data_IF_331517043845
#
_entry.id   IF_331517043845
#
_cell.length_a   1.000
_cell.length_b   1.000
_cell.length_c   1.000
_cell.angle_alpha   90.00
_cell.angle_beta   90.00
_cell.angle_gamma   90.00
#
_symmetry.space_group_name_H-M   'P 1'
#
loop_
_entity.id
_entity.type
_entity.pdbx_description
1 polymer ?
#
# COMPACT_ATOMS: atom_id res chain seq x y z
N UNK A 1 -24.36 -5.35 -22.57
CA UNK A 1 -24.75 -5.00 -23.69
C UNK A 1 -24.04 -4.96 -24.72
N UNK A 2 -24.81 -5.52 -26.03
CA UNK A 2 -23.89 -6.16 -27.41
C UNK A 2 -23.42 -4.58 -27.58
N UNK A 3 -22.10 -5.47 -27.90
CA UNK A 3 -20.79 -3.80 -28.66
C UNK A 3 -22.08 -3.36 -29.93
N UNK A 4 -23.12 -3.84 -30.16
CA UNK A 4 -23.81 -2.99 -31.82
C UNK A 4 -24.58 -1.74 -30.68
N UNK A 5 -25.04 -1.58 -29.48
CA UNK A 5 -25.37 -0.42 -29.07
C UNK A 5 -24.81 1.01 -28.60
N UNK A 6 -23.10 0.49 -28.60
CA UNK A 6 -22.02 1.54 -28.39
C UNK A 6 -21.82 2.48 -30.06
N UNK A 7 -22.87 2.13 -30.54
CA UNK A 7 -22.82 2.77 -32.07
C UNK A 7 -22.93 4.36 -31.87
N UNK A 8 -24.30 4.63 -31.15
CA UNK A 8 -24.20 5.80 -31.86
C UNK A 8 -23.76 7.23 -30.71
N UNK A 9 -23.21 7.97 -31.20
CA UNK A 9 -21.94 9.14 -30.67
C UNK A 9 -22.39 9.49 -28.86
N UNK A 10 -23.77 9.55 -29.29
CA UNK A 10 -24.33 10.20 -27.63
C UNK A 10 -24.66 9.15 -26.22
N UNK A 11 -24.55 8.00 -27.02
CA UNK A 11 -24.29 6.61 -26.38
C UNK A 11 -22.74 6.52 -25.60
N UNK A 12 -22.00 7.15 -26.35
CA UNK A 12 -20.70 6.73 -25.82
C UNK A 12 -20.18 7.85 -25.33
N UNK A 13 -20.90 9.04 -25.15
CA UNK A 13 -20.32 10.38 -24.62
C UNK A 13 -20.65 9.83 -23.08
N UNK A 14 -21.90 9.21 -23.35
CA UNK A 14 -23.03 9.24 -21.92
C UNK A 14 -22.17 8.49 -21.11
N UNK A 15 -21.35 7.08 -21.64
CA UNK A 15 -20.71 6.05 -21.20
C UNK A 15 -19.31 6.93 -20.61
N UNK A 16 -18.84 7.43 -21.33
CA UNK A 16 -17.30 8.10 -20.43
C UNK A 16 -17.41 8.94 -19.38
N UNK A 17 -19.09 9.75 -19.44
CA UNK A 17 -19.37 10.53 -18.45
C UNK A 17 -19.35 9.77 -17.35
N UNK A 18 -20.27 8.66 -17.33
CA UNK A 18 -20.84 7.46 -16.16
C UNK A 18 -19.17 7.16 -15.87
N UNK A 19 -18.25 6.57 -16.86
CA UNK A 19 -16.65 6.67 -16.09
C UNK A 19 -15.95 7.53 -15.58
N UNK A 20 -15.93 8.80 -15.77
CA UNK A 20 -15.44 9.93 -15.16
C UNK A 20 -15.64 10.09 -13.97
N UNK A 21 -17.71 9.73 -14.00
CA UNK A 21 -18.05 10.27 -12.46
C UNK A 21 -17.34 8.70 -11.46
N UNK A 22 -17.82 7.56 -11.94
CA UNK A 22 -17.15 6.42 -10.72
C UNK A 22 -15.84 6.81 -10.55
N UNK A 23 -15.31 6.96 -11.36
CA UNK A 23 -13.67 8.12 -10.91
C UNK A 23 -13.42 8.77 -9.73
N UNK A 24 -14.20 9.84 -10.03
CA UNK A 24 -14.61 11.03 -9.10
C UNK A 24 -15.03 10.67 -7.94
N UNK A 25 -16.15 10.07 -8.02
CA UNK A 25 -16.62 9.73 -6.74
C UNK A 25 -15.62 8.41 -6.21
N UNK A 26 -14.99 7.58 -6.34
CA UNK A 26 -13.63 6.83 -6.15
C UNK A 26 -12.59 7.57 -5.17
N UNK A 27 -12.22 8.69 -6.18
CA UNK A 27 -11.78 9.65 -5.64
C UNK A 27 -11.86 10.28 -4.70
N UNK A 28 -12.90 10.79 -4.73
CA UNK A 28 -13.71 11.85 -3.23
C UNK A 28 -13.46 11.10 -1.87
N UNK A 29 -13.71 9.66 -2.58
CA UNK A 29 -13.77 8.73 -1.26
C UNK A 29 -12.32 8.34 -0.77
N UNK A 30 -11.45 7.93 -1.46
CA UNK A 30 -9.91 8.04 -1.32
C UNK A 30 -9.97 9.30 -0.31
N UNK A 31 -9.70 10.36 -1.11
CA UNK A 31 -9.24 11.74 0.15
C UNK A 31 -9.99 12.16 1.25
N UNK A 32 -11.56 11.31 1.49
CA UNK A 32 -12.15 11.37 2.32
C UNK A 32 -11.42 10.13 3.70
N UNK A 33 -11.23 9.64 3.32
CA UNK A 33 -10.29 8.37 4.02
C UNK A 33 -9.09 8.85 4.15
N UNK A 34 -8.00 9.18 3.40
CA UNK A 34 -7.01 10.00 3.78
C UNK A 34 -7.11 11.61 4.76
N UNK A 35 -8.19 12.05 4.88
CA UNK A 35 -8.56 12.93 5.63
C UNK A 35 -8.33 12.60 7.23
N UNK A 36 -9.25 11.83 7.18
CA UNK A 36 -10.06 10.80 8.06
C UNK A 36 -8.65 10.22 9.11
N UNK A 37 -7.45 9.80 8.36
CA UNK A 37 -6.77 8.98 8.44
C UNK A 37 -5.79 9.83 8.99
N UNK A 38 -5.63 11.29 8.56
CA UNK A 38 -4.62 12.14 8.56
C UNK A 38 -5.19 13.20 10.63
N UNK A 39 -6.24 12.87 10.32
CA UNK A 39 -6.97 13.66 11.48
C UNK A 39 -6.95 13.01 12.48
N UNK A 40 -7.20 11.38 12.50
CA UNK A 40 -6.97 10.52 13.44
C UNK A 40 -6.02 10.50 13.88
N UNK A 41 -4.81 10.37 13.09
CA UNK A 41 -3.55 9.76 13.66
C UNK A 41 -3.38 11.11 14.55
N UNK A 42 -3.10 12.35 13.78
CA UNK A 42 -3.00 13.60 14.69
C UNK A 42 -3.66 13.89 15.74
N UNK A 43 -5.09 13.02 16.18
CA UNK A 43 -5.57 13.63 17.68
C UNK A 43 -4.65 12.61 18.47
N UNK A 44 -4.75 11.31 17.80
CA UNK A 44 -4.18 9.52 18.83
C UNK A 44 -2.59 9.94 19.34
N UNK A 45 -1.81 10.61 18.13
CA UNK A 45 -0.35 10.62 18.64
C UNK A 45 -0.04 12.54 18.51
N UNK A 46 -0.80 13.35 18.67
CA UNK A 46 -0.14 14.69 18.78
C UNK A 46 -1.57 15.47 19.81
N UNK A 47 -2.66 15.31 19.75
CA UNK A 47 -3.79 15.95 20.62
C UNK A 47 -3.83 14.86 21.68
N UNK A 48 -4.04 13.81 21.70
CA UNK A 48 -4.64 12.85 23.04
C UNK A 48 -3.38 12.99 23.83
N UNK A 49 -2.16 12.85 23.56
CA UNK A 49 -0.70 13.08 24.36
C UNK A 49 -0.77 14.32 25.23
N UNK A 50 -1.06 15.58 24.53
CA UNK A 50 -1.27 17.05 25.01
C UNK A 50 -2.09 17.05 26.04
N UNK A 51 -2.93 16.45 25.72
CA UNK A 51 -4.54 16.72 26.80
C UNK A 51 -3.96 15.90 27.91
N UNK A 52 -3.44 14.10 27.88
CA UNK A 52 -3.07 13.69 29.14
C UNK A 52 -1.63 13.74 29.77
N UNK A 53 -0.85 14.54 29.05
CA UNK A 53 0.26 15.29 29.51
C UNK A 53 -0.19 15.86 30.52
N UNK A 54 -0.83 17.48 30.50
CA UNK A 54 -1.67 18.28 31.33
C UNK A 54 -2.11 17.89 32.40
N UNK A 55 -3.00 16.63 32.29
CA UNK A 55 -3.55 16.04 32.88
C UNK A 55 -3.05 14.90 33.97
N UNK A 56 -1.77 14.15 33.58
CA UNK A 56 -0.96 13.38 34.49
C UNK A 56 0.33 13.56 35.14
N UNK A 57 0.52 15.14 34.57
CA UNK A 57 1.94 15.91 34.65
C UNK A 57 1.64 15.92 36.44
N UNK A 58 0.96 16.14 37.17
CA UNK A 58 0.67 16.07 38.27
C UNK A 58 0.87 14.81 39.27
N UNK A 59 0.60 13.59 38.43
CA UNK A 59 0.21 12.58 38.86
C UNK A 59 1.38 11.31 38.50
N UNK A 60 1.91 11.49 37.41
CA UNK A 60 2.98 10.83 37.18
C UNK A 60 4.09 11.58 36.11
N UNK A 61 4.98 12.07 36.61
CA UNK A 61 6.43 13.33 36.46
C UNK A 61 7.05 12.79 35.35
N UNK A 62 7.22 11.28 35.56
CA UNK A 62 8.52 10.59 34.69
C UNK A 62 7.28 10.35 33.13
N UNK A 63 6.25 10.37 33.07
CA UNK A 63 5.49 10.00 32.03
C UNK A 63 5.47 11.30 31.10
N UNK A 64 5.72 12.54 31.26
CA UNK A 64 5.88 13.76 30.62
C UNK A 64 6.89 14.09 30.23
N UNK A 65 7.92 13.29 29.60
CA UNK A 65 9.26 13.16 29.28
C UNK A 65 9.70 12.06 28.50
N UNK A 66 9.30 12.73 26.97
CA UNK A 66 9.61 11.73 25.71
C UNK A 66 9.07 12.98 24.49
N UNK A 67 9.68 12.19 23.01
CA UNK A 67 9.32 12.38 21.96
C UNK A 67 7.30 12.59 21.83
N UNK A 68 7.02 12.07 22.54
CA UNK A 68 5.10 11.78 22.44
C UNK A 68 4.97 12.63 24.28
N UNK A 69 5.58 13.28 24.67
CA UNK A 69 5.01 13.92 26.04
C UNK A 69 4.96 12.79 26.89
N UNK A 70 5.17 11.20 26.62
CA UNK A 70 5.26 10.38 27.62
C UNK A 70 5.79 8.91 27.13
N UNK A 71 7.01 8.41 27.72
CA UNK A 71 8.22 7.47 27.27
C UNK A 71 7.26 6.05 26.97
N UNK A 72 5.90 6.32 27.56
CA UNK A 72 5.14 4.67 27.24
C UNK A 72 4.18 5.26 26.60
N UNK A 73 3.98 6.41 25.90
CA UNK A 73 2.61 6.17 25.16
C UNK A 73 2.75 5.68 24.05
N UNK A 74 3.32 4.97 22.98
CA UNK A 74 3.05 4.07 22.33
C UNK A 74 3.00 2.97 22.64
N UNK A 75 3.76 2.59 23.98
CA UNK A 75 3.24 1.06 24.11
C UNK A 75 1.94 1.12 24.55
N UNK A 76 0.82 2.50 25.23
CA UNK A 76 -0.10 1.73 25.52
C UNK A 76 -0.79 2.06 24.21
N UNK A 77 -0.78 2.85 23.35
CA UNK A 77 -1.60 3.24 22.45
C UNK A 77 -1.50 1.56 21.16
N UNK A 78 -0.87 1.45 21.52
CA UNK A 78 -0.50 0.02 20.15
C UNK A 78 -0.85 -1.21 20.51
N UNK A 79 -0.88 -1.51 22.39
CA UNK A 79 -1.56 -2.34 23.14
C UNK A 79 -2.88 -2.31 22.75
N UNK A 80 -3.45 -1.24 23.49
CA UNK A 80 -5.02 -0.78 23.07
C UNK A 80 -5.66 -0.52 21.60
N UNK A 81 -4.59 -0.35 20.53
CA UNK A 81 -5.03 -0.67 18.93
C UNK A 81 -4.93 -1.52 18.83
N UNK A 82 -4.04 -3.17 19.20
CA UNK A 82 -4.45 -4.04 19.22
C UNK A 82 -5.66 -5.09 19.59
N UNK A 83 -5.76 -4.46 20.90
CA UNK A 83 -6.79 -5.27 21.47
C UNK A 83 -8.06 -4.44 20.59
N UNK A 84 -8.25 -3.19 20.45
CA UNK A 84 -9.44 -2.74 19.84
C UNK A 84 -9.32 -3.18 18.20
N UNK A 85 -8.55 -3.53 17.63
CA UNK A 85 -8.65 -4.12 16.41
C UNK A 85 -9.57 -5.78 16.17
N UNK A 86 -7.85 -6.03 17.65
CA UNK A 86 -8.67 -7.82 17.47
C UNK A 86 -10.10 -8.32 17.75
N UNK A 87 -10.90 -7.38 18.77
CA UNK A 87 -12.36 -7.17 19.12
C UNK A 87 -13.06 -6.94 18.31
N UNK A 88 -12.87 -5.52 17.41
CA UNK A 88 -13.55 -5.58 16.12
C UNK A 88 -13.83 -6.41 14.95
N UNK A 89 -12.37 -7.42 15.01
CA UNK A 89 -12.19 -8.20 13.94
C UNK A 89 -13.30 -9.66 14.45
N UNK A 90 -12.98 -9.94 16.00
CA UNK A 90 -13.88 -11.34 16.65
C UNK A 90 -15.75 -10.76 16.61
N UNK A 91 -15.80 -9.58 16.43
CA UNK A 91 -17.54 -9.19 16.77
C UNK A 91 -17.77 -8.84 15.28
N UNK A 92 -16.97 -8.44 14.44
CA UNK A 92 -17.99 -8.22 12.82
C UNK A 92 -17.46 -9.49 11.93
N UNK A 93 -16.29 -10.37 12.01
CA UNK A 93 -15.95 -11.17 11.02
C UNK A 93 -15.79 -10.34 9.65
N UNK A 94 -15.37 -9.35 9.66
CA UNK A 94 -14.89 -8.15 8.69
C UNK A 94 -13.37 -7.55 8.53
N UNK A 95 -12.48 -8.46 7.98
CA UNK A 95 -11.04 -7.95 7.61
C UNK A 95 -11.13 -7.44 5.83
N UNK A 96 -9.93 -6.76 5.95
CA UNK A 96 -9.11 -6.08 4.68
C UNK A 96 -8.80 -7.44 3.92
N UNK A 97 -8.92 -7.22 3.03
CA UNK A 97 -8.49 -8.36 1.60
C UNK A 97 -7.15 -7.92 1.19
N UNK A 98 -6.06 -9.07 0.55
CA UNK A 98 -4.90 -8.39 -0.10
C UNK A 98 -5.94 -7.76 -1.11
N UNK A 99 -4.90 -6.60 -2.11
CA UNK A 99 -5.18 -6.49 -3.14
C UNK A 99 -4.62 -7.31 -4.34
N UNK A 100 -4.20 -8.27 -4.52
CA UNK A 100 -4.05 -9.01 -5.52
C UNK A 100 -5.47 -10.17 -4.92
N UNK A 101 -6.18 -10.45 -4.49
CA UNK A 101 -7.06 -11.68 -3.96
C UNK A 101 -8.70 -10.75 -4.29
N UNK A 102 -8.38 -9.32 -3.61
CA UNK A 102 -9.88 -8.14 -4.61
C UNK A 102 -9.64 -8.36 -5.88
N UNK A 103 -8.72 -7.80 -6.58
CA UNK A 103 -8.58 -7.48 -8.12
C UNK A 103 -8.74 -9.18 -8.80
N UNK A 104 -8.53 -10.18 -8.03
CA UNK A 104 -8.31 -11.48 -8.74
C UNK A 104 -10.14 -11.85 -8.67
N UNK A 105 -10.68 -11.47 -7.50
CA UNK A 105 -12.45 -11.56 -7.79
C UNK A 105 -12.88 -10.80 -8.90
N UNK A 106 -12.58 -9.35 -8.32
CA UNK A 106 -13.25 -8.32 -9.65
C UNK A 106 -12.80 -8.75 -10.69
N UNK A 107 -11.96 -9.38 -11.41
CA UNK A 107 -11.56 -9.96 -12.54
C UNK A 107 -12.00 -10.98 -12.81
N UNK A 108 -12.56 -12.04 -11.89
CA UNK A 108 -13.39 -13.42 -12.11
C UNK A 108 -15.25 -13.15 -12.51
N UNK A 109 -15.51 -12.31 -11.32
CA UNK A 109 -16.88 -11.91 -10.98
C UNK A 109 -17.29 -10.78 -11.71
N UNK A 110 -16.90 -9.39 -11.64
CA UNK A 110 -16.86 -8.41 -12.52
C UNK A 110 -18.20 -7.27 -11.15
N UNK A 111 -17.56 -8.05 -10.08
CA UNK A 111 -18.36 -7.62 -8.88
C UNK A 111 -17.57 -7.78 -7.31
N UNK A 112 -17.43 -6.78 -6.57
CA UNK A 112 -17.20 -7.15 -5.31
C UNK A 112 -18.67 -6.58 -4.09
N UNK A 113 -18.67 -7.50 -3.21
CA UNK A 113 -19.66 -7.12 -2.12
C UNK A 113 -19.63 -5.81 -1.05
N UNK A 114 -20.63 -5.24 -1.48
CA UNK A 114 -20.86 -3.73 -0.45
C UNK A 114 -21.75 -3.46 0.31
N UNK A 115 -22.26 -4.72 0.74
CA UNK A 115 -23.23 -4.52 2.00
C UNK A 115 -22.29 -4.31 3.02
N UNK A 116 -21.22 -4.41 3.35
CA UNK A 116 -20.90 -3.94 4.80
C UNK A 116 -19.33 -3.40 4.75
N UNK A 117 -19.34 -2.10 3.17
CA UNK A 117 -18.47 -0.96 2.99
C UNK A 117 -18.10 -0.24 4.48
N UNK A 118 -18.97 0.27 5.32
CA UNK A 118 -18.50 0.74 6.48
C UNK A 118 -17.77 0.35 7.09
N UNK A 119 -18.19 -1.01 7.54
CA UNK A 119 -17.28 -1.91 8.61
C UNK A 119 -16.15 -2.47 8.05
N UNK A 120 -15.53 -2.43 6.57
CA UNK A 120 -14.45 -2.48 6.15
C UNK A 120 -13.62 -1.41 6.22
N UNK A 121 -14.19 -0.57 5.89
CA UNK A 121 -13.74 1.17 5.93
C UNK A 121 -13.00 0.96 7.22
N UNK A 122 -13.86 1.00 8.28
CA UNK A 122 -13.08 1.26 9.89
C UNK A 122 -12.06 -0.11 10.46
N UNK A 123 -12.62 -1.20 9.84
CA UNK A 123 -11.17 -2.19 9.35
C UNK A 123 -9.92 -1.74 8.93
N UNK A 124 -10.06 -1.24 8.22
CA UNK A 124 -8.98 -0.80 7.09
C UNK A 124 -8.18 0.70 8.18
N UNK A 125 -9.32 1.36 8.35
CA UNK A 125 -8.48 2.86 9.45
C UNK A 125 -8.05 2.81 10.47
N UNK A 126 -8.91 1.43 11.19
CA UNK A 126 -8.15 1.22 12.86
C UNK A 126 -6.58 0.93 12.88
N UNK A 127 -5.83 0.27 12.17
CA UNK A 127 -4.85 -0.14 12.27
C UNK A 127 -3.82 0.80 12.11
N UNK A 128 -4.18 1.80 11.45
CA UNK A 128 -3.79 3.36 10.66
C UNK A 128 -3.28 4.15 11.82
N UNK A 129 -4.66 3.92 12.20
CA UNK A 129 -4.65 5.68 13.15
C UNK A 129 -3.99 5.34 14.49
N UNK A 130 -3.58 3.47 15.34
CA UNK A 130 -3.14 3.34 16.01
C UNK A 130 -1.31 2.74 15.86
N UNK A 131 -1.23 3.39 14.49
CA UNK A 131 0.53 3.48 14.30
C UNK A 131 1.26 2.18 13.98
N UNK A 132 0.13 1.42 12.81
CA UNK A 132 0.06 -0.15 12.38
C UNK A 132 1.32 0.13 11.04
N UNK A 133 2.38 -0.32 11.15
CA UNK A 133 3.63 -0.61 9.86
C UNK A 133 3.13 -1.25 8.64
N UNK A 134 1.63 -0.61 7.94
CA UNK A 134 1.10 -0.97 7.29
C UNK A 134 0.94 0.44 6.20
N UNK A 135 0.63 -0.34 5.17
CA UNK A 135 -0.20 0.92 4.01
C UNK A 135 -1.90 0.59 3.88
N UNK A 136 -2.44 1.67 3.94
CA UNK A 136 -3.94 2.00 3.36
C UNK A 136 -4.05 1.08 1.81
N UNK A 137 -3.51 1.01 1.07
CA UNK A 137 -3.71 0.67 -0.14
C UNK A 137 -4.46 -0.61 0.01
N UNK A 138 -3.98 -2.17 0.71
CA UNK A 138 -5.13 -3.22 0.91
C UNK A 138 -6.18 -3.21 1.17
N UNK A 139 -6.17 -2.19 2.63
CA UNK A 139 -8.33 -1.55 3.12
C UNK A 139 -8.36 -1.07 1.84
N UNK A 140 -7.98 0.21 1.02
CA UNK A 140 -8.83 0.99 0.02
C UNK A 140 -9.32 0.15 -0.65
N UNK A 141 -8.60 -0.81 -1.22
CA UNK A 141 -9.15 -1.78 -2.49
C UNK A 141 -10.29 -2.73 -2.21
N UNK A 142 -10.46 -3.11 -1.42
CA UNK A 142 -12.09 -3.51 -1.19
C UNK A 142 -13.37 -2.69 -1.33
N UNK A 143 -12.74 -1.45 0.03
CA UNK A 143 -13.97 -0.50 0.14
C UNK A 143 -14.35 -0.17 -1.59
N UNK A 144 -13.08 0.03 -2.26
CA UNK A 144 -12.98 0.74 -3.60
C UNK A 144 -13.77 -0.49 -4.47
N UNK A 145 -13.50 -1.40 -4.70
CA UNK A 145 -14.37 -2.26 -4.92
C UNK A 145 -15.53 -2.15 -4.88
N UNK A 146 -16.45 -2.09 -3.40
CA UNK A 146 -17.24 -2.30 -3.38
C UNK A 146 -18.15 -0.95 -3.98
N UNK A 147 -17.48 -0.38 -3.10
CA UNK A 147 -18.04 1.37 -3.95
C UNK A 147 -18.46 1.79 -5.40
N UNK A 148 -17.39 0.60 -6.44
CA UNK A 148 -16.76 1.30 -7.57
C UNK A 148 -18.56 0.13 -8.04
N UNK A 149 -18.91 -1.19 -7.86
CA UNK A 149 -19.72 -1.94 -8.03
C UNK A 149 -21.38 -1.18 -7.42
N UNK A 150 -21.29 -0.83 -6.34
CA UNK A 150 -22.53 -0.13 -5.92
C UNK A 150 -23.02 1.47 -6.95
N UNK A 151 -21.82 1.46 -7.04
CA UNK A 151 -22.04 2.98 -8.42
C UNK A 151 -22.62 2.09 -9.89
N UNK A 152 -22.08 1.32 -10.11
CA UNK A 152 -22.03 0.38 -11.28
C UNK A 152 -23.34 0.03 -11.64
N UNK A 153 -24.14 -0.60 -10.75
CA UNK A 153 -25.46 -0.98 -10.06
C UNK A 153 -26.49 -0.15 -10.14
N UNK A 154 -26.01 1.21 -9.24
CA UNK A 154 -27.11 2.36 -9.67
C UNK A 154 -27.03 3.08 -11.51
N UNK A 155 -26.24 2.86 -11.76
CA UNK A 155 -25.46 3.36 -13.70
C UNK A 155 -26.44 2.43 -14.46
N UNK A 156 -26.51 0.70 -13.80
CA UNK A 156 -27.07 -0.34 -14.98
C UNK A 156 -28.01 0.51 -15.47
N UNK A 157 -29.41 1.32 -14.72
CA UNK A 157 -30.34 1.82 -15.21
C UNK A 157 -30.20 2.75 -16.46
N UNK A 158 -29.37 3.21 -16.59
CA UNK A 158 -28.59 4.03 -18.29
C UNK A 158 -27.46 2.95 -18.93
N UNK A 159 -28.09 2.00 -19.05
CA UNK A 159 -27.66 0.97 -19.78
C UNK A 159 -25.95 0.88 -19.81
N UNK A 160 -25.33 1.15 -18.98
CA UNK A 160 -23.92 1.03 -18.94
C UNK A 160 -23.71 -0.02 -18.39
N UNK A 161 -22.68 -0.73 -18.49
CA UNK A 161 -21.44 -2.49 -18.40
C UNK A 161 -21.25 -2.00 -16.87
N UNK A 162 -21.79 -2.85 -15.87
CA UNK A 162 -21.60 -2.72 -14.81
C UNK A 162 -19.95 -3.17 -14.22
N UNK A 163 -19.43 -4.48 -15.07
CA UNK A 163 -18.64 -5.01 -14.75
C UNK A 163 -17.21 -3.82 -15.41
N UNK A 164 -17.22 -3.07 -16.42
CA UNK A 164 -16.59 -2.11 -17.15
C UNK A 164 -16.32 -1.47 -15.73
N UNK A 165 -17.15 -0.69 -15.43
CA UNK A 165 -18.03 0.61 -14.41
C UNK A 165 -17.03 0.10 -13.02
N UNK A 166 -16.91 -1.11 -12.73
CA UNK A 166 -15.92 -1.83 -11.32
C UNK A 166 -14.80 -1.64 -11.74
N UNK A 167 -14.60 -2.73 -12.61
CA UNK A 167 -12.55 -2.82 -13.19
C UNK A 167 -11.78 -1.33 -13.35
N UNK A 168 -12.62 -0.72 -14.05
CA UNK A 168 -12.06 0.78 -14.45
C UNK A 168 -11.88 1.53 -13.32
N UNK A 169 -13.03 1.64 -12.54
CA UNK A 169 -13.33 2.28 -11.47
C UNK A 169 -12.06 2.18 -10.06
N UNK A 170 -11.73 0.79 -10.16
CA UNK A 170 -10.92 0.12 -9.12
C UNK A 170 -9.38 0.58 -9.42
N UNK A 171 -9.20 0.49 -10.89
CA UNK A 171 -8.01 0.23 -11.02
C UNK A 171 -7.95 2.56 -11.06
N UNK A 172 -8.33 3.13 -11.71
CA UNK A 172 -8.53 4.90 -11.46
C UNK A 172 -8.26 4.97 -10.20
N UNK A 173 -8.93 4.38 -9.15
CA UNK A 173 -8.88 4.65 -7.46
C UNK A 173 -6.86 4.42 -7.74
N UNK A 174 -6.86 3.05 -8.02
CA UNK A 174 -5.54 2.92 -7.58
C UNK A 174 -4.26 3.67 -7.66
N UNK A 175 -4.53 4.12 -9.06
CA UNK A 175 -3.81 5.39 -9.76
C UNK A 175 -3.58 6.56 -8.63
N UNK A 176 -4.95 7.23 -8.04
CA UNK A 176 -5.31 8.21 -7.68
C UNK A 176 -4.44 8.29 -6.07
N UNK A 177 -4.67 6.88 -5.58
CA UNK A 177 -4.01 6.48 -4.38
C UNK A 177 -2.25 6.39 -4.13
N UNK A 178 -2.07 6.06 -5.24
CA UNK A 178 -0.52 6.36 -5.78
C UNK A 178 -0.24 7.36 -6.02
N UNK A 179 -0.83 8.21 -6.72
CA UNK A 179 -0.63 9.36 -7.51
C UNK A 179 0.48 9.60 -8.67
N UNK A 180 0.35 7.80 -8.79
CA UNK A 180 0.78 7.21 -10.51
C UNK A 180 0.15 6.55 -11.30
N UNK A 181 0.05 7.14 -12.70
CA UNK A 181 -1.25 7.17 -13.07
C UNK A 181 -0.83 6.15 -14.20
N UNK A 182 0.66 6.51 -14.58
CA UNK A 182 1.47 5.38 -15.22
C UNK A 182 1.35 3.53 -14.90
N UNK A 183 1.00 3.45 -13.58
CA UNK A 183 1.01 2.25 -12.82
C UNK A 183 -0.46 2.23 -13.21
N UNK A 184 -1.62 2.85 -13.24
CA UNK A 184 -2.91 2.47 -13.18
C UNK A 184 -3.58 2.39 -14.43
N UNK A 185 -2.58 2.78 -15.68
CA UNK A 185 -2.68 2.46 -17.10
C UNK A 185 -1.97 1.46 -17.08
N UNK A 186 -0.95 0.68 -17.31
CA UNK A 186 -0.46 -0.13 -17.65
C UNK A 186 -0.52 -1.52 -17.21
N UNK A 187 -1.11 -1.47 -15.67
CA UNK A 187 -1.21 -2.36 -15.56
C UNK A 187 -2.73 -3.64 -15.92
N UNK A 188 -4.02 -2.43 -16.47
CA UNK A 188 -4.71 -3.14 -16.98
C UNK A 188 -4.04 -3.77 -18.26
N UNK A 189 -3.40 -3.11 -19.33
CA UNK A 189 -3.01 -3.82 -20.17
C UNK A 189 -1.65 -4.53 -20.36
N UNK A 190 -0.79 -4.69 -19.31
CA UNK A 190 0.14 -5.68 -19.40
C UNK A 190 -1.06 -7.31 -19.45
N UNK A 191 -2.05 -7.27 -18.45
CA UNK A 191 -2.44 -8.25 -18.27
C UNK A 191 -2.88 -9.41 -19.76
N UNK A 192 -3.16 -10.46 -19.39
CA UNK A 192 -3.05 -11.41 -21.06
C UNK A 192 -3.72 -10.88 -21.84
N UNK A 193 -3.66 -10.64 -23.11
CA UNK A 193 -4.21 -9.82 -24.33
C UNK A 193 -5.43 -10.64 -24.75
N UNK A 194 -5.83 -11.90 -24.26
CA UNK A 194 -6.95 -12.67 -24.62
C UNK A 194 -8.26 -12.65 -24.40
N UNK A 195 -7.84 -11.61 -23.36
CA UNK A 195 -9.84 -11.56 -22.55
C UNK A 195 -9.76 -12.97 -22.06
N UNK A 196 -9.63 -13.71 -21.95
CA UNK A 196 -10.40 -15.10 -21.21
C UNK A 196 -9.92 -15.78 -20.13
N UNK A 197 -10.43 -16.26 -19.34
CA UNK A 197 -9.84 -17.13 -18.65
C UNK A 197 -9.47 -18.07 -18.62
N UNK A 198 -8.83 -19.29 -17.75
CA UNK A 198 -8.35 -20.82 -17.84
C UNK A 198 -9.63 -21.11 -18.69
N UNK A 199 -10.91 -21.22 -18.60
CA UNK A 199 -11.85 -22.07 -18.94
C UNK A 199 -12.58 -21.27 -20.17
N UNK A 200 -12.17 -20.13 -20.56
CA UNK A 200 -12.83 -19.58 -21.87
C UNK A 200 -13.42 -19.13 -21.70
N UNK A 201 -13.95 -17.94 -20.68
CA UNK A 201 -14.97 -17.30 -20.16
C UNK A 201 -13.79 -15.42 -20.59
N UNK A 202 -14.91 -14.82 -21.62
CA UNK A 202 -14.57 -13.73 -21.44
C UNK A 202 -14.65 -12.55 -19.84
N UNK A 203 -13.56 -12.48 -19.36
CA UNK A 203 -13.01 -12.11 -18.35
C UNK A 203 -12.90 -10.27 -18.14
N UNK A 204 -12.94 -9.95 -19.55
CA UNK A 204 -12.39 -8.10 -19.91
C UNK A 204 -13.32 -7.67 -20.89
N UNK A 205 -13.48 -6.25 -20.48
CA UNK A 205 -14.56 -5.68 -21.26
C UNK A 205 -13.98 -5.93 -22.81
N UNK A 206 -14.64 -6.58 -23.42
CA UNK A 206 -14.47 -6.76 -25.59
C UNK A 206 -14.50 -4.94 -25.66
N UNK A 207 -13.41 -4.51 -25.79
CA UNK A 207 -13.32 -2.81 -26.57
C UNK A 207 -12.13 -2.95 -27.45
N UNK A 208 -12.04 -2.77 -28.09
CA UNK A 208 -10.82 -2.50 -28.96
C UNK A 208 -9.58 -1.50 -28.24
N UNK A 209 -8.70 -1.94 -28.13
CA UNK A 209 -7.58 -1.15 -27.51
C UNK A 209 -7.62 -0.19 -27.21
N UNK A 210 -7.91 1.40 -28.46
CA UNK A 210 -7.88 2.27 -28.30
C UNK A 210 -9.32 2.69 -27.50
N UNK A 211 -10.38 1.94 -27.41
CA UNK A 211 -11.55 2.32 -26.63
C UNK A 211 -11.08 2.27 -25.11
N UNK A 212 -10.25 0.94 -25.09
CA UNK A 212 -10.04 0.82 -23.82
C UNK A 212 -9.26 2.29 -22.97
N UNK A 213 -8.18 2.23 -23.66
CA UNK A 213 -7.37 3.35 -23.57
C UNK A 213 -7.96 4.99 -22.95
N UNK A 214 -9.12 5.11 -23.79
CA UNK A 214 -9.87 5.96 -23.65
C UNK A 214 -10.68 6.15 -22.04
N UNK A 215 -11.56 4.79 -22.08
CA UNK A 215 -12.37 4.39 -20.92
C UNK A 215 -11.06 4.72 -19.52
N UNK A 216 -10.17 4.08 -19.32
CA UNK A 216 -9.18 4.38 -18.27
C UNK A 216 -8.57 5.31 -17.81
N UNK A 217 -8.08 6.45 -19.38
CA UNK A 217 -7.90 7.68 -19.07
C UNK A 217 -8.96 8.72 -18.76
N UNK A 218 -10.44 8.26 -18.59
CA UNK A 218 -11.42 9.06 -18.64
C UNK A 218 -11.64 8.76 -16.84
N UNK A 219 -11.50 7.48 -16.49
CA UNK A 219 -11.58 7.24 -14.97
C UNK A 219 -10.64 7.73 -14.16
N UNK A 220 -9.28 7.67 -14.61
CA UNK A 220 -7.85 8.24 -14.12
C UNK A 220 -8.06 9.80 -13.78
N UNK A 221 -8.81 10.30 -15.08
CA UNK A 221 -9.04 12.13 -15.13
C UNK A 221 -10.18 12.09 -13.86
N UNK A 222 -10.82 11.61 -14.07
CA UNK A 222 -12.02 11.55 -12.81
C UNK A 222 -11.54 11.10 -11.44
N UNK A 223 -11.03 10.13 -11.08
CA UNK A 223 -10.36 10.20 -9.88
C UNK A 223 -9.20 10.96 -9.06
N UNK A 224 -7.92 11.21 -9.81
CA UNK A 224 -7.13 12.22 -9.75
C UNK A 224 -7.87 13.78 -9.72
N UNK A 225 -8.42 14.36 -10.61
CA UNK A 225 -9.65 15.92 -10.57
C UNK A 225 -10.18 15.41 -9.41
N UNK A 226 -10.98 14.61 -9.09
CA UNK A 226 -11.74 14.86 -7.44
C UNK A 226 -10.96 14.81 -6.59
N UNK A 227 -9.87 13.87 -6.36
CA UNK A 227 -8.68 14.15 -5.46
C UNK A 227 -8.01 15.23 -5.33
N UNK A 228 -7.71 16.13 -6.19
CA UNK A 228 -6.62 16.93 -6.30
C UNK A 228 -7.26 17.99 -6.08
N UNK A 229 -8.34 18.18 -6.51
CA UNK A 229 -9.40 19.20 -6.36
C UNK A 229 -9.57 19.31 -4.88
N UNK A 230 -10.12 18.52 -4.42
CA UNK A 230 -11.07 18.25 -2.83
C UNK A 230 -9.50 18.50 -2.24
N UNK A 231 -8.47 18.87 -2.08
CA UNK A 231 -6.96 18.14 -1.46
C UNK A 231 -6.72 19.69 -1.37
N UNK A 232 -7.32 20.45 -2.60
CA UNK A 232 -6.21 21.49 -2.94
C UNK A 232 -7.91 22.81 -1.69
N UNK A 233 -9.06 22.32 -1.76
CA UNK A 233 -10.04 23.00 -1.11
C UNK A 233 -10.31 22.63 0.41
N UNK A 234 -9.72 21.74 0.84
CA UNK A 234 -10.14 21.48 2.32
C UNK A 234 -8.82 20.66 2.86
N UNK A 235 -7.67 20.92 2.21
CA UNK A 235 -6.71 20.00 2.73
C UNK A 235 -6.55 18.44 2.69
N UNK A 236 -5.70 17.94 3.29
CA UNK A 236 -4.83 16.37 2.92
C UNK A 236 -5.14 16.16 2.38
N UNK A 237 -4.47 15.16 2.18
CA UNK A 237 -4.36 14.05 0.84
C UNK A 237 -2.98 13.33 1.05
N UNK A 238 -2.17 12.46 0.44
CA UNK A 238 -1.53 11.50 0.38
C UNK A 238 -0.43 11.58 -0.42
N UNK A 239 0.66 12.45 -0.28
CA UNK A 239 1.93 12.67 -0.60
C UNK A 239 2.91 11.50 -0.94
N UNK A 240 3.08 10.89 -1.97
CA UNK A 240 4.61 10.25 -1.52
C UNK A 240 5.74 10.80 -2.16
N UNK A 241 6.76 10.74 -1.17
CA UNK A 241 7.81 11.82 -0.98
C UNK A 241 8.36 12.02 -2.53
N UNK A 242 8.46 13.01 -3.29
CA UNK A 242 9.34 13.58 -4.33
C UNK A 242 10.91 14.06 -4.47
N UNK A 243 11.53 13.07 -5.13
CA UNK A 243 13.06 13.47 -4.92
C UNK A 243 13.51 13.96 -6.09
N UNK A 244 13.72 15.19 -5.75
CA UNK A 244 14.54 16.22 -7.13
C UNK A 244 16.02 15.72 -6.97
N UNK A 245 16.65 16.57 -8.15
CA UNK A 245 18.13 16.44 -8.16
C UNK A 245 19.19 15.36 -7.95
N UNK A 246 18.93 14.25 -8.61
CA UNK A 246 19.85 13.02 -8.71
C UNK A 246 21.35 13.37 -9.67
N UNK A 247 22.43 13.61 -9.10
CA UNK A 247 23.30 13.48 -9.66
C UNK A 247 23.97 11.88 -10.53
N UNK A 248 23.79 11.62 -11.56
CA UNK A 248 24.49 10.53 -12.49
C UNK A 248 25.53 10.56 -12.99
N UNK A 249 26.54 10.14 -11.79
CA UNK A 249 28.22 10.38 -12.58
C UNK A 249 28.62 9.00 -12.52
N UNK A 250 29.73 8.42 -13.11
CA UNK A 250 30.50 7.22 -13.46
C UNK A 250 30.34 6.26 -12.02
N UNK A 251 30.70 7.18 -11.01
CA UNK A 251 31.08 6.31 -9.91
C UNK A 251 28.96 6.16 -9.19
N UNK A 252 28.34 6.57 -9.42
CA UNK A 252 27.10 6.34 -9.16
C UNK A 252 26.55 5.12 -9.86
N UNK A 253 26.63 5.11 -11.31
CA UNK A 253 26.36 3.94 -12.28
C UNK A 253 27.12 2.46 -11.76
N UNK A 254 28.59 2.62 -11.10
CA UNK A 254 29.25 2.13 -10.03
C UNK A 254 28.61 1.18 -9.07
N UNK A 255 28.21 1.75 -8.31
CA UNK A 255 27.67 1.78 -7.24
C UNK A 255 26.07 0.88 -7.51
N UNK A 256 24.83 1.41 -8.45
CA UNK A 256 24.27 0.21 -8.35
C UNK A 256 23.70 -0.99 -8.24
N UNK A 257 25.08 -2.06 -8.62
CA UNK A 257 24.94 -2.82 -8.49
C UNK A 257 24.92 -3.69 -6.34
N UNK A 258 26.13 -2.83 -6.17
CA UNK A 258 26.32 -3.05 -4.45
C UNK A 258 24.32 -2.08 -3.72
N UNK A 259 24.40 -1.42 -4.16
CA UNK A 259 22.78 -0.62 -3.49
C UNK A 259 21.50 -1.56 -3.84
N UNK A 260 21.90 -2.21 -4.82
CA UNK A 260 20.48 -3.04 -5.55
C UNK A 260 20.50 -4.31 -4.91
N UNK A 261 21.79 -4.97 -4.02
CA UNK A 261 22.00 -5.84 -3.43
C UNK A 261 21.63 -5.84 -2.04
N UNK A 262 22.01 -4.15 -1.11
CA UNK A 262 21.38 -4.27 0.08
C UNK A 262 19.66 -3.92 -0.47
N UNK A 263 19.41 -3.73 -1.05
CA UNK A 263 17.83 -2.95 -1.22
C UNK A 263 17.04 -4.61 -1.40
N UNK A 264 17.58 -5.96 -1.67
CA UNK A 264 17.72 -7.17 -2.07
C UNK A 264 17.34 -7.36 -0.62
N UNK A 265 18.52 -7.36 0.36
CA UNK A 265 18.63 -7.92 1.51
C UNK A 265 17.56 -7.35 1.90
N UNK A 266 16.92 -6.14 1.85
CA UNK A 266 15.97 -6.07 2.87
C UNK A 266 14.18 -6.30 2.30
N UNK A 267 14.10 -6.81 0.74
CA UNK A 267 13.37 -7.69 0.50
C UNK A 267 13.24 -9.00 0.65
N UNK A 268 14.08 -9.86 0.91
CA UNK A 268 14.72 -10.61 1.77
C UNK A 268 14.06 -10.78 3.69
N UNK A 269 14.71 -10.33 4.04
CA UNK A 269 14.32 -9.87 5.55
C UNK A 269 12.86 -9.53 5.38
N UNK A 270 12.07 -8.72 4.49
CA UNK A 270 10.69 -8.90 4.60
C UNK A 270 9.77 -10.37 4.18
N UNK A 271 10.37 -11.05 3.35
CA UNK A 271 10.12 -12.26 3.50
C UNK A 271 10.43 -13.30 4.13
N UNK A 272 11.69 -13.23 4.88
CA UNK A 272 11.84 -13.89 6.23
C UNK A 272 10.76 -13.87 7.22
N UNK A 273 10.35 -12.48 7.71
CA UNK A 273 9.66 -11.99 8.46
C UNK A 273 8.16 -12.49 8.13
N UNK A 274 7.52 -12.41 6.90
CA UNK A 274 6.32 -12.99 6.26
C UNK A 274 6.15 -14.75 6.55
N UNK A 275 7.08 -15.13 6.69
CA UNK A 275 7.13 -16.78 6.84
C UNK A 275 6.88 -17.12 8.26
N UNK A 276 7.88 -16.36 8.88
CA UNK A 276 8.34 -16.39 10.56
C UNK A 276 6.86 -16.15 10.74
N UNK A 277 5.81 -14.97 10.51
CA UNK A 277 5.05 -14.45 11.42
C UNK A 277 3.20 -15.27 10.54
N UNK A 278 3.74 -15.64 9.48
CA UNK A 278 2.40 -16.23 9.04
C UNK A 278 2.64 -18.01 10.03
N UNK A 279 3.84 -18.30 10.34
CA UNK A 279 3.73 -19.40 11.14
C UNK A 279 3.35 -19.32 12.70
N UNK A 280 3.55 -18.54 12.99
CA UNK A 280 3.13 -18.22 14.56
C UNK A 280 1.83 -17.74 14.37
N UNK A 281 1.47 -16.93 13.32
CA UNK A 281 -0.18 -16.68 13.44
C UNK A 281 -1.00 -17.92 13.26
N UNK A 282 -0.72 -18.77 12.50
CA UNK A 282 -1.28 -20.42 11.98
C UNK A 282 -1.16 -21.27 13.18
N UNK A 283 -0.17 -21.23 14.42
CA UNK A 283 0.15 -21.65 15.86
C UNK A 283 -0.49 -20.94 16.66
N UNK A 284 -1.47 -19.79 16.50
CA UNK A 284 -1.42 -19.26 17.34
C UNK A 284 -3.73 -19.35 17.25
N UNK A 285 -3.79 -20.27 16.32
CA UNK A 285 -5.32 -20.72 16.27
C UNK A 285 -5.85 -19.28 15.58
N UNK A 286 -7.29 -19.15 16.09
CA UNK A 286 -8.38 -18.37 16.41
C UNK A 286 -8.81 -17.52 17.08
N UNK A 287 -7.41 -17.17 17.26
CA UNK A 287 -7.55 -16.15 18.92
C UNK A 287 -7.04 -14.59 17.99
N UNK A 288 -7.56 -13.95 17.39
CA UNK A 288 -7.82 -12.40 16.26
C UNK A 288 -6.77 -11.23 18.10
N UNK A 289 -7.71 -11.31 19.21
CA UNK A 289 -7.44 -10.36 20.02
C UNK A 289 -5.97 -10.41 20.39
N UNK A 290 -5.38 -12.29 20.64
CA UNK A 290 -4.13 -12.24 21.25
C UNK A 290 -3.17 -12.13 20.26
N UNK A 291 -3.40 -12.27 19.39
CA UNK A 291 -2.53 -11.71 17.78
C UNK A 291 -2.13 -10.96 17.32
N UNK A 292 -3.35 -9.45 17.68
CA UNK A 292 -3.09 -7.65 17.26
C UNK A 292 -2.62 -7.62 18.38
N UNK A 293 -3.01 -7.94 19.92
CA UNK A 293 -1.96 -7.31 20.70
C UNK A 293 -0.62 -7.77 20.82
N UNK A 294 -0.53 -8.92 20.58
CA UNK A 294 1.10 -9.41 20.33
C UNK A 294 2.02 -8.21 19.17
N UNK A 295 1.44 -8.22 17.80
CA UNK A 295 1.57 -7.18 16.76
C UNK A 295 1.57 -6.34 17.58
N UNK A 296 0.95 -5.41 18.25
CA UNK A 296 0.94 -3.89 18.81
C UNK A 296 2.14 -3.76 20.00
N UNK A 297 1.79 -4.94 20.47
CA UNK A 297 3.61 -5.26 21.39
C UNK A 297 4.71 -5.04 21.01
N UNK A 298 4.54 -5.74 19.87
CA UNK A 298 6.39 -5.49 19.19
C UNK A 298 6.05 -4.38 18.51
N UNK A 299 5.46 -3.99 17.48
CA UNK A 299 5.04 -2.57 16.89
C UNK A 299 5.80 -1.27 17.89
N UNK A 300 5.08 -1.55 19.23
CA UNK A 300 5.82 -0.49 19.96
C UNK A 300 7.37 -0.50 20.53
N UNK A 301 7.09 -1.63 21.10
CA UNK A 301 8.83 -1.92 20.98
C UNK A 301 9.86 -1.44 20.16
N UNK A 302 9.17 -2.05 18.66
CA UNK A 302 10.40 -1.29 17.92
C UNK A 302 10.63 0.46 17.55
N UNK A 303 8.98 0.46 17.57
CA UNK A 303 8.85 2.11 17.91
C UNK A 303 9.61 2.78 18.60
N UNK A 304 9.33 2.48 19.63
CA UNK A 304 10.32 3.06 20.70
C UNK A 304 11.55 3.38 20.58
N UNK A 305 12.53 2.15 20.29
CA UNK A 305 13.44 2.38 19.65
C UNK A 305 14.15 2.62 18.32
N UNK A 306 13.18 2.64 17.52
CA UNK A 306 13.24 3.29 16.13
C UNK A 306 11.92 3.52 15.49
N UNK A 307 11.82 5.16 16.14
CA UNK A 307 10.57 5.66 15.38
C UNK A 307 10.03 5.69 14.09
N UNK A 308 10.85 5.59 12.98
CA UNK A 308 10.13 5.77 11.74
C UNK A 308 10.05 4.13 11.35
N UNK A 309 9.87 3.58 12.22
CA UNK A 309 9.13 2.02 11.99
C UNK A 309 8.27 1.55 11.92
N UNK A 310 6.99 2.95 12.67
CA UNK A 310 5.79 2.77 12.99
C UNK A 310 5.31 3.45 11.48
N UNK A 311 4.09 3.61 11.54
CA UNK A 311 3.22 4.04 10.67
C UNK A 311 3.06 3.60 9.29
N UNK A 312 2.46 3.75 8.30
CA UNK A 312 2.74 3.24 6.31
C UNK A 312 3.65 4.14 6.22
N UNK A 313 4.41 5.28 6.52
CA UNK A 313 6.14 5.34 5.89
C UNK A 313 6.20 6.73 5.00
N UNK A 314 5.16 7.19 4.69
CA UNK A 314 4.86 8.31 3.15
C UNK A 314 5.43 9.84 3.86
N UNK A 315 4.82 9.87 5.39
CA UNK A 315 4.82 11.15 6.60
C UNK A 315 6.19 10.93 6.65
N UNK A 316 6.86 9.82 7.17
CA UNK A 316 8.03 9.33 7.49
C UNK A 316 9.18 9.32 6.36
N UNK A 317 9.08 9.44 5.40
CA UNK A 317 9.83 9.52 4.43
C UNK A 317 10.31 10.83 4.14
N UNK A 318 9.05 11.95 3.85
CA UNK A 318 9.31 13.13 4.32
C UNK A 318 10.25 13.73 5.12
N UNK A 319 9.70 13.58 6.45
CA UNK A 319 10.57 13.75 7.49
C UNK A 319 11.72 13.25 7.36
N UNK A 320 12.44 12.30 7.08
CA UNK A 320 13.06 11.49 6.67
C UNK A 320 14.34 12.09 5.34
N UNK A 321 13.60 12.50 4.75
CA UNK A 321 14.36 13.51 3.68
C UNK A 321 14.83 14.86 3.93
N UNK A 322 14.24 15.35 4.96
CA UNK A 322 14.65 16.32 5.69
C UNK A 322 15.79 16.22 6.92
N UNK A 323 15.82 15.24 7.64
CA UNK A 323 16.83 14.91 8.47
C UNK A 323 17.88 13.68 8.84
N UNK A 324 17.65 12.88 7.28
CA UNK A 324 18.74 11.78 7.03
C UNK A 324 19.92 11.89 7.36
N UNK A 325 20.76 13.17 7.19
CA UNK A 325 22.06 13.59 7.83
C UNK A 325 22.23 13.77 9.28
N UNK A 326 21.51 14.29 10.22
CA UNK A 326 21.64 14.68 11.01
C UNK A 326 21.25 12.67 12.08
N UNK A 327 21.08 11.80 11.37
CA UNK A 327 20.83 10.51 11.73
C UNK A 327 22.03 9.24 11.64
N UNK A 328 23.03 8.67 12.72
CA UNK A 328 24.03 7.67 11.82
C UNK A 328 23.51 6.88 11.10
N UNK A 329 24.55 6.17 10.03
CA UNK A 329 24.18 5.39 8.95
C UNK A 329 23.59 4.05 9.65
N UNK A 330 24.15 3.39 10.74
CA UNK A 330 23.55 2.37 11.07
C UNK A 330 21.82 2.50 11.72
N UNK A 331 21.69 3.48 11.91
CA UNK A 331 20.30 4.05 12.34
C UNK A 331 19.54 3.48 11.44
N UNK A 332 19.60 4.28 10.45
CA UNK A 332 19.13 4.63 8.77
C UNK A 332 18.98 2.90 8.31
N UNK A 333 19.94 1.93 8.53
CA UNK A 333 19.43 0.90 8.10
C UNK A 333 18.93 0.28 8.98
N UNK A 334 19.39 -0.02 10.03
CA UNK A 334 18.30 -0.43 11.32
C UNK A 334 16.59 -0.35 10.81
N UNK A 335 16.47 0.87 10.80
CA UNK A 335 15.14 1.26 10.35
C UNK A 335 14.58 0.55 9.41
N UNK A 336 15.30 0.39 8.26
CA UNK A 336 14.68 -0.23 6.95
C UNK A 336 14.95 -1.73 7.02
N UNK A 337 15.79 -1.97 7.68
CA UNK A 337 15.64 -3.50 8.04
C UNK A 337 14.44 -4.09 8.87
N UNK A 338 14.09 -3.45 10.08
CA UNK A 338 13.30 -3.76 11.09
C UNK A 338 11.93 -2.88 10.59
N UNK A 339 11.54 -1.92 9.73
CA UNK A 339 10.56 -1.71 9.05
C UNK A 339 9.97 -2.79 8.29
N UNK A 340 10.91 -3.39 6.96
CA UNK A 340 10.77 -4.47 6.43
C UNK A 340 10.77 -5.71 7.36
N UNK A 341 10.93 -5.68 8.42
CA UNK A 341 10.29 -7.57 9.23
C UNK A 341 8.75 -6.58 9.71
N UNK A 342 8.86 -5.43 10.58
CA UNK A 342 7.61 -5.75 11.38
C UNK A 342 6.67 -5.27 10.43
N UNK A 343 6.71 -4.75 9.35
CA UNK A 343 5.30 -5.05 8.37
C UNK A 343 4.80 -6.32 8.30
N UNK A 344 4.81 -7.21 7.72
CA UNK A 344 4.65 -8.99 7.41
C UNK A 344 4.20 -9.82 9.12
N UNK A 345 4.67 -8.83 10.05
CA UNK A 345 4.49 -9.07 11.33
C UNK A 345 3.16 -8.15 11.76
N UNK A 346 3.13 -7.26 11.49
CA UNK A 346 1.52 -6.41 11.80
C UNK A 346 0.71 -7.25 11.03
N UNK A 347 0.71 -7.25 9.37
CA UNK A 347 0.09 -7.72 8.59
C UNK A 347 -0.79 -9.32 9.20
N UNK A 348 0.19 -10.53 9.14
CA UNK A 348 -0.34 -11.36 9.71
C UNK A 348 -0.52 -11.91 11.23
N UNK A 349 -0.40 -10.55 11.68
CA UNK A 349 -1.17 -10.68 13.39
C UNK A 349 -2.08 -10.17 13.38
N UNK A 350 -3.21 -10.02 12.78
CA UNK A 350 -4.48 -9.23 12.51
C UNK A 350 -4.55 -7.24 12.34
N UNK A 351 -3.58 -6.73 12.32
CA UNK A 351 -3.36 -5.31 12.08
C UNK A 351 -3.43 -4.89 10.51
N UNK A 352 -4.36 -5.69 9.57
CA UNK A 352 -4.86 -5.96 8.27
C UNK A 352 -4.42 -4.57 7.07
N UNK A 353 -3.32 -4.74 6.33
CA UNK A 353 -3.43 -3.47 5.31
C UNK A 353 -2.43 -4.01 4.32
N UNK A 354 -2.31 -2.85 3.65
CA UNK A 354 -0.90 -3.22 2.43
C UNK A 354 0.31 -3.15 2.86
N UNK A 355 1.27 -3.52 1.94
CA UNK A 355 2.67 -3.57 1.94
C UNK A 355 3.41 -2.40 1.42
N UNK A 356 2.90 -1.89 0.59
CA UNK A 356 3.80 -1.82 -0.41
C UNK A 356 4.51 -0.01 0.27
N UNK A 357 3.13 0.83 1.36
CA UNK A 357 3.90 1.79 1.68
C UNK A 357 5.59 1.27 2.44
N UNK A 358 5.12 0.72 3.25
CA UNK A 358 6.09 0.54 4.48
C UNK A 358 7.62 -0.05 3.47
N UNK A 359 7.13 -1.03 2.73
CA UNK A 359 8.27 -1.52 2.04
C UNK A 359 8.92 -0.11 0.97
N UNK A 360 8.46 0.95 0.76
CA UNK A 360 9.35 1.76 -0.06
C UNK A 360 10.10 2.68 0.92
N UNK A 361 9.24 3.05 2.29
CA UNK A 361 9.91 3.81 2.96
C UNK A 361 11.76 2.99 3.61
N UNK A 362 11.26 1.49 4.18
CA UNK A 362 12.25 0.61 3.90
C UNK A 362 13.69 0.86 3.03
N UNK A 363 13.14 0.72 1.68
CA UNK A 363 14.12 0.84 0.48
C UNK A 363 14.73 2.03 0.74
N UNK A 364 13.63 3.33 1.12
CA UNK A 364 14.13 4.95 1.04
C UNK A 364 15.29 5.06 2.20
N UNK A 365 14.79 4.24 3.82
CA UNK A 365 15.62 4.39 4.95
C UNK A 365 17.21 3.45 4.47
N UNK A 366 16.94 2.36 3.89
CA UNK A 366 18.35 1.72 3.50
C UNK A 366 19.38 2.36 2.70
N UNK A 367 18.56 3.02 1.78
CA UNK A 367 19.33 4.11 0.78
C UNK A 367 20.15 5.14 1.25
N UNK A 368 19.14 6.11 2.34
CA UNK A 368 20.24 6.95 3.31
C UNK A 368 21.24 6.68 3.79
N UNK A 369 20.87 4.88 4.73
CA UNK A 369 22.02 4.46 5.53
C UNK A 369 23.31 3.98 4.17
N UNK A 370 23.19 3.81 3.32
CA UNK A 370 24.25 3.58 2.64
C UNK A 370 24.69 5.17 1.69
N UNK A 371 23.95 5.97 1.41
CA UNK A 371 24.27 7.55 1.28
C UNK A 371 25.57 7.61 1.82
N UNK A 372 24.94 7.92 3.30
CA UNK A 372 25.98 8.37 4.78
C UNK A 372 27.16 7.60 4.30
N UNK A 373 26.94 6.19 4.79
CA UNK A 373 28.40 5.13 4.69
C UNK A 373 28.96 5.86 3.13
N UNK A 374 28.98 5.86 2.01
CA UNK A 374 29.39 5.96 0.91
C UNK A 374 30.09 7.29 0.66
N UNK A 375 29.20 8.45 1.05
CA UNK A 375 29.07 9.61 0.95
C UNK A 375 28.72 9.69 -1.05
N UNK A 376 27.77 9.01 -1.19
CA UNK A 376 27.51 9.33 -2.88
C UNK A 376 25.90 9.86 -2.75
N UNK A 377 25.42 9.98 -3.81
CA UNK A 377 24.58 10.99 -4.00
C UNK A 377 22.91 10.59 -3.06
N UNK A 378 22.21 11.17 -2.82
CA UNK A 378 21.13 10.18 -1.50
C UNK A 378 19.98 9.99 -2.00
N UNK A 379 20.18 10.83 -3.57
CA UNK A 379 18.60 10.36 -4.39
C UNK A 379 19.20 9.38 -5.22
N UNK A 380 19.70 9.37 -5.90
CA UNK A 380 20.47 7.63 -6.38
C UNK A 380 20.73 6.34 -5.31
N UNK A 381 21.11 6.52 -4.33
CA UNK A 381 21.00 5.86 -3.38
C UNK A 381 19.73 5.12 -3.04
N UNK A 382 19.17 6.01 -2.85
CA UNK A 382 17.31 5.67 -2.38
C UNK A 382 16.95 5.27 -3.55
N UNK A 383 17.08 5.70 -4.69
CA UNK A 383 16.05 5.55 -5.97
C UNK A 383 16.49 3.64 -6.31
N UNK A 384 17.88 3.74 -5.89
CA UNK A 384 18.33 1.88 -6.08
C UNK A 384 17.98 0.78 -5.08
N UNK A 385 18.10 1.47 -3.95
CA UNK A 385 17.97 0.49 -2.69
C UNK A 385 16.24 0.33 -2.75
N UNK A 386 15.33 1.14 -2.78
CA UNK A 386 13.73 1.08 -2.94
C UNK A 386 13.28 0.46 -4.14
N UNK A 387 13.90 0.70 -5.38
CA UNK A 387 13.52 0.12 -6.36
C UNK A 387 13.84 -1.44 -6.40
N UNK A 388 14.97 -1.85 -5.70
CA UNK A 388 15.93 -3.40 -5.88
C UNK A 388 14.57 -3.93 -4.54
N UNK A 389 14.43 -3.45 -3.09
CA UNK A 389 13.64 -3.38 -2.29
C UNK A 389 11.97 -3.84 -2.76
N UNK A 390 11.38 -3.59 -3.58
CA UNK A 390 10.31 -3.31 -4.14
C UNK A 390 10.00 -4.70 -5.37
N UNK A 391 11.32 -4.72 -6.10
CA UNK A 391 11.50 -5.76 -7.33
C UNK A 391 11.43 -6.94 -6.60
N UNK A 392 12.44 -6.98 -4.63
CA UNK A 392 12.76 -8.54 -4.25
C UNK A 392 11.39 -8.82 -3.79
N UNK A 393 10.20 -7.45 -2.71
CA UNK A 393 9.24 -8.06 -2.79
C UNK A 393 7.88 -8.52 -3.22
N UNK A 394 7.99 -7.77 -4.56
CA UNK A 394 6.77 -7.81 -5.54
C UNK A 394 6.77 -9.07 -6.97
N UNK A 395 8.34 -8.65 -7.00
CA UNK A 395 8.77 -10.21 -8.30
C UNK A 395 8.31 -9.91 -9.75
N UNK A 396 7.89 -8.41 -9.53
CA UNK A 396 7.33 -8.05 -10.85
C UNK A 396 8.19 -6.31 -11.07
N UNK A 397 9.42 -6.32 -11.74
CA UNK A 397 10.13 -5.14 -11.66
C UNK A 397 9.84 -4.14 -12.74
N UNK A 398 8.82 -4.35 -13.47
CA UNK A 398 8.06 -2.82 -14.32
C UNK A 398 7.44 -2.62 -13.44
N UNK A 399 6.45 -3.39 -12.96
CA UNK A 399 5.70 -3.14 -11.62
C UNK A 399 5.80 -1.74 -10.63
N UNK A 400 6.99 -2.34 -10.17
CA UNK A 400 7.50 -1.73 -8.94
C UNK A 400 8.19 -0.64 -9.69
N UNK A 401 8.85 -0.32 -10.74
CA UNK A 401 9.54 0.85 -11.66
C UNK A 401 8.23 1.45 -11.53
N UNK A 402 7.44 1.33 -12.28
CA UNK A 402 6.50 2.18 -12.56
C UNK A 402 5.29 3.18 -11.74
N UNK A 403 5.06 2.07 -9.99
CA UNK A 403 4.84 2.48 -9.17
C UNK A 403 5.59 3.90 -8.49
N UNK A 404 7.29 3.34 -8.23
CA UNK A 404 8.32 4.58 -8.00
C UNK A 404 8.53 5.71 -9.01
N UNK A 405 8.17 6.00 -10.22
CA UNK A 405 8.25 6.85 -11.24
C UNK A 405 7.98 8.02 -10.78
N UNK A 406 6.81 8.15 -10.12
CA UNK A 406 6.22 9.93 -9.56
C UNK A 406 7.54 10.12 -8.64
N UNK A 407 7.77 8.87 -7.63
CA UNK A 407 8.86 9.59 -6.31
C UNK A 407 10.04 10.00 -6.66
N UNK A 408 10.35 9.56 -7.96
CA UNK A 408 11.83 10.07 -8.63
C UNK A 408 12.35 10.75 -9.46
N UNK A 409 12.98 11.34 -10.53
CA UNK A 409 13.17 12.01 -11.69
C UNK A 409 13.38 11.24 -12.92
N UNK A 410 12.55 11.67 -13.82
CA UNK A 410 12.40 10.84 -15.22
C UNK A 410 14.13 10.32 -15.77
N UNK A 411 14.99 10.84 -15.32
CA UNK A 411 16.35 10.84 -15.61
C UNK A 411 16.42 9.58 -14.73
N UNK A 412 16.32 9.29 -13.77
CA UNK A 412 16.65 7.99 -13.14
C UNK A 412 15.82 6.90 -13.32
N UNK A 413 14.73 6.70 -14.49
CA UNK A 413 13.67 5.74 -14.54
C UNK A 413 14.76 4.33 -15.10
N UNK A 414 15.64 4.76 -15.72
CA UNK A 414 16.59 3.73 -16.01
C UNK A 414 17.37 2.42 -14.55
N UNK A 415 17.62 3.47 -13.84
CA UNK A 415 18.36 3.17 -12.46
C UNK A 415 17.22 2.61 -11.68
N UNK A 416 16.10 2.97 -12.08
CA UNK A 416 15.16 2.16 -11.13
C UNK A 416 14.54 0.78 -11.83
N UNK A 417 14.66 0.62 -12.93
CA UNK A 417 13.86 -0.26 -13.32
C UNK A 417 15.07 -1.20 -13.77
N UNK A 418 16.67 -1.01 -13.82
CA UNK A 418 17.60 -1.96 -13.47
C UNK A 418 17.47 -2.43 -11.78
N UNK A 419 17.61 -1.64 -11.31
CA UNK A 419 17.71 -1.59 -9.63
C UNK A 419 16.29 -2.96 -9.55
N UNK A 420 15.10 -2.97 -10.05
CA UNK A 420 13.97 -3.58 -9.48
C UNK A 420 14.19 -4.70 -10.42
N UNK A 421 14.96 -4.78 -11.27
CA UNK A 421 14.88 -6.04 -12.21
C UNK A 421 16.41 -6.66 -11.64
N UNK A 422 17.43 -6.26 -10.77
CA UNK A 422 18.03 -7.14 -9.86
C UNK A 422 17.49 -7.73 -8.51
N UNK A 423 16.98 -6.61 -8.05
CA UNK A 423 16.24 -6.96 -6.37
C UNK A 423 15.18 -8.86 -7.29
N UNK A 424 13.78 -8.20 -8.21
CA UNK A 424 13.09 -9.10 -8.97
C UNK A 424 13.94 -10.58 -9.49
N UNK A 425 15.05 -10.26 -10.33
CA UNK A 425 15.62 -11.38 -10.34
C UNK A 425 16.75 -12.57 -9.36
N UNK A 426 17.28 -11.90 -8.03
CA UNK A 426 17.94 -12.78 -7.02
C UNK A 426 16.48 -13.12 -6.79
N UNK A 427 17.22 -14.38 -6.90
CA UNK A 427 16.12 -15.58 -6.30
C UNK A 427 16.09 -15.56 -4.27
N UNK A 428 15.03 -16.02 -3.98
CA UNK A 428 14.88 -16.26 -2.30
C UNK A 428 16.08 -17.33 -1.88
N UNK A 429 16.74 -17.24 -0.43
CA UNK A 429 17.20 -18.30 -0.25
C UNK A 429 16.47 -19.41 -0.05
N UNK A 430 17.28 -20.59 -0.37
CA UNK A 430 16.31 -21.74 -0.39
C UNK A 430 15.70 -22.15 0.78
N UNK A 431 16.28 -22.20 2.12
CA UNK A 431 15.20 -21.79 3.35
C UNK A 431 13.94 -20.92 3.23
N UNK A 432 14.10 -19.70 2.33
CA UNK A 432 13.06 -19.24 2.42
C UNK A 432 11.59 -19.59 1.01
N UNK A 433 12.52 -20.69 -0.15
CA UNK A 433 11.39 -20.85 -0.90
C UNK A 433 10.66 -22.31 -0.63
N UNK A 434 10.93 -23.29 0.38
CA UNK A 434 10.43 -24.59 0.08
C UNK A 434 8.52 -24.53 1.10
N UNK A 435 8.03 -23.50 1.24
CA UNK A 435 6.93 -23.62 1.70
C UNK A 435 5.63 -23.51 0.14
N UNK A 436 6.34 -22.68 -0.84
CA UNK A 436 5.35 -21.86 -1.53
C UNK A 436 4.73 -23.32 -2.79
N UNK A 437 5.71 -24.51 -2.66
CA UNK A 437 5.04 -25.35 -3.42
C UNK A 437 4.02 -26.16 -2.84
N UNK A 438 3.81 -26.25 -1.77
CA UNK A 438 2.97 -27.18 -1.01
C UNK A 438 1.49 -26.14 -0.31
N UNK A 439 1.36 -24.81 -1.10
CA UNK A 439 0.12 -24.12 -0.79
C UNK A 439 -0.93 -24.39 -2.15
N UNK A 440 0.12 -24.32 -3.64
CA UNK A 440 -0.39 -24.71 -4.91
C UNK A 440 -0.79 -26.11 -5.21
N UNK A 441 -0.67 -27.46 -3.94
CA UNK A 441 -1.05 -28.25 -4.40
C UNK A 441 -3.01 -28.46 -4.01
N UNK A 442 -3.91 -28.60 -4.78
CA UNK A 442 -5.02 -28.56 -4.70
C UNK A 442 -4.92 -29.90 -3.45
N UNK A 443 -5.94 -29.12 -2.45
CA UNK A 443 -6.59 -30.44 -1.20
C UNK A 443 -7.19 -31.27 -1.91
N UNK A 444 -6.60 -32.54 -1.94
CA UNK A 444 -7.63 -33.68 -3.22
C UNK A 444 -8.12 -34.06 -1.48
N UNK A 445 -9.48 -33.97 -1.39
CA UNK A 445 -9.82 -34.63 0.25
C UNK A 445 -11.13 -34.05 0.68
N UNK A 446 -12.22 -33.42 -0.11
CA UNK A 446 -14.17 -33.18 -0.07
C UNK A 446 -14.49 -33.77 -0.91
N UNK A 447 -14.40 -35.38 -1.37
CA UNK A 447 -15.36 -35.82 -2.08
C UNK A 447 -15.35 -37.57 -1.13
N UNK A 448 -16.03 -36.84 0.17
CA UNK A 448 -16.92 -38.55 0.84
C UNK A 448 -18.18 -38.09 1.47
#
# INVERSE_FOLDING_TARGET
MSASKLTKPLNRLMFLVCVALTGAIAGAFVWLFFLLMEHGISFVWDTLPRMLGGALAGVVPWMASGPFGCTLYPLVVCVAGGLVIGLYEKATYVHPEELTRVMAQVKQEGRYPYDKLGRLSLAALLPLLFGGSIGPEAGLTGVIAGLCTWVGDRLRRFGADFRALTTVGVQATLTALFTAPLYGFVAPLSGSADGLDEQGRETELVLPRAQKTFVYLFAIAGALGAFTLLGDMFGGGMGMPRFSGSQTGMREVALLIPLALVGTVGGWVYHASQRATSALSTRMGEHPVAKSVLAGLVLALCGMALPYTMFAGETQATMLQAAWVSIPAWVLVATGLVKAAVTPLCINLGWRGGHFFPVIFAGISLGYGCAALLGADPVFCVAACTAATMGAVMRQPVMAGLLLILCFPLKGVVVLLAAAAIGAAIPLPKALRAKEANESAPRDGDNA
#
